data_IF_028074394381
#
_entry.id   IF_028074394381
#
_cell.length_a   1.000
_cell.length_b   1.000
_cell.length_c   1.000
_cell.angle_alpha   90.00
_cell.angle_beta   90.00
_cell.angle_gamma   90.00
#
_symmetry.space_group_name_H-M   'P 1'
#
loop_
_entity.id
_entity.type
_entity.pdbx_description
1 polymer ?
#
# COMPACT_ATOMS: atom_id res chain seq x y z
N UNK A 1 29.72 63.35 -16.46
CA UNK A 1 29.86 62.45 -15.23
C UNK A 1 28.79 60.92 -15.61
N UNK A 2 27.68 61.94 -15.65
CA UNK A 2 26.35 60.42 -15.53
C UNK A 2 26.72 58.96 -16.82
N UNK A 3 27.03 59.58 -17.74
CA UNK A 3 26.78 58.69 -18.91
C UNK A 3 28.38 57.43 -18.14
N UNK A 4 29.08 57.45 -17.68
CA UNK A 4 30.04 56.37 -17.59
C UNK A 4 29.71 55.73 -15.94
N UNK A 5 28.72 56.35 -15.17
CA UNK A 5 28.43 55.34 -14.32
C UNK A 5 27.29 54.44 -15.20
N UNK A 6 26.38 54.66 -15.79
CA UNK A 6 25.68 53.94 -16.68
C UNK A 6 26.05 52.85 -17.03
N UNK A 7 27.23 53.30 -17.87
CA UNK A 7 28.04 52.15 -18.71
C UNK A 7 28.72 51.00 -18.03
N UNK A 8 28.96 51.36 -16.41
CA UNK A 8 29.31 50.60 -15.69
C UNK A 8 28.26 49.38 -14.78
N UNK A 9 27.09 50.47 -14.60
CA UNK A 9 26.17 49.46 -13.85
C UNK A 9 25.64 48.14 -15.08
N UNK A 10 25.59 48.90 -16.17
CA UNK A 10 24.90 47.78 -17.42
C UNK A 10 25.85 46.83 -17.68
N UNK A 11 27.05 47.30 -17.43
CA UNK A 11 28.30 45.56 -17.43
C UNK A 11 27.65 44.80 -16.71
N UNK A 12 27.76 45.44 -14.88
CA UNK A 12 28.02 44.62 -13.74
C UNK A 12 26.55 43.73 -13.62
N UNK A 13 25.33 44.17 -14.47
CA UNK A 13 24.02 43.36 -14.90
C UNK A 13 24.24 42.41 -15.75
N UNK A 14 25.12 42.96 -16.91
CA UNK A 14 25.24 41.90 -17.62
C UNK A 14 26.36 40.85 -17.24
N UNK A 15 27.27 40.62 -16.51
CA UNK A 15 27.62 39.77 -16.35
C UNK A 15 27.15 38.58 -14.98
N UNK A 16 26.13 38.99 -14.05
CA UNK A 16 25.73 38.57 -13.22
C UNK A 16 24.43 36.98 -13.52
N UNK A 17 23.75 38.22 -15.50
CA UNK A 17 23.13 36.92 -16.13
C UNK A 17 23.57 35.73 -16.76
N UNK A 18 25.07 35.84 -16.81
CA UNK A 18 25.28 34.64 -17.38
C UNK A 18 25.69 33.37 -16.36
N UNK A 19 25.29 33.43 -14.99
CA UNK A 19 26.53 32.52 -13.52
C UNK A 19 24.41 31.70 -13.82
N UNK A 20 24.00 31.35 -14.81
CA UNK A 20 22.79 30.30 -14.24
C UNK A 20 23.13 29.02 -14.51
N UNK A 21 24.02 28.29 -13.40
CA UNK A 21 24.30 26.76 -13.45
C UNK A 21 22.46 26.01 -13.68
N UNK A 22 22.60 24.97 -14.44
CA UNK A 22 21.50 23.98 -14.65
C UNK A 22 21.93 22.56 -14.24
N UNK A 23 21.88 21.96 -13.02
CA UNK A 23 22.40 20.77 -12.85
C UNK A 23 21.34 19.78 -13.29
N UNK A 24 21.65 19.10 -14.29
CA UNK A 24 20.62 17.82 -15.23
C UNK A 24 21.14 16.72 -13.73
N UNK A 25 19.66 16.33 -13.47
CA UNK A 25 19.97 15.00 -12.61
C UNK A 25 19.70 13.56 -13.42
N UNK A 26 20.35 12.94 -13.08
CA UNK A 26 20.16 10.97 -13.96
C UNK A 26 19.44 10.54 -12.60
N UNK A 27 18.35 9.75 -12.79
CA UNK A 27 17.73 8.93 -12.32
C UNK A 27 18.47 7.42 -12.36
N UNK A 28 18.40 6.42 -11.47
CA UNK A 28 19.16 5.47 -10.94
C UNK A 28 17.72 4.57 -11.76
N UNK A 29 18.63 3.30 -12.09
CA UNK A 29 17.12 2.09 -12.25
C UNK A 29 17.17 1.29 -10.66
N UNK A 30 16.25 1.08 -10.02
CA UNK A 30 16.17 0.07 -9.11
C UNK A 30 15.96 -1.35 -9.45
N UNK A 31 16.70 -2.07 -9.54
CA UNK A 31 15.82 -3.35 -9.71
C UNK A 31 15.28 -4.41 -8.93
N UNK A 32 13.77 -4.28 -8.93
CA UNK A 32 12.78 -5.12 -8.38
C UNK A 32 12.81 -6.30 -8.63
N UNK A 33 12.83 -7.12 -7.74
CA UNK A 33 12.87 -8.79 -7.41
C UNK A 33 11.07 -9.09 -6.61
N UNK A 34 10.30 -9.16 -7.73
CA UNK A 34 9.07 -9.52 -7.42
C UNK A 34 8.99 -11.09 -6.68
N UNK A 35 8.32 -11.02 -5.31
CA UNK A 35 8.46 -12.36 -4.86
C UNK A 35 6.79 -12.71 -4.55
N UNK A 36 6.20 -13.94 -4.80
CA UNK A 36 5.15 -13.96 -4.63
C UNK A 36 4.92 -14.87 -3.59
N UNK A 37 3.97 -15.01 -2.51
CA UNK A 37 3.98 -15.79 -1.45
C UNK A 37 2.67 -16.80 -1.68
N UNK A 38 3.04 -17.61 -1.74
CA UNK A 38 1.87 -18.84 -1.48
C UNK A 38 1.47 -18.61 -0.12
N UNK A 39 -0.14 -19.06 -0.02
CA UNK A 39 -0.46 -19.02 1.09
C UNK A 39 -1.69 -20.08 0.94
N UNK A 40 -1.44 -21.02 1.69
CA UNK A 40 -2.89 -22.27 1.62
C UNK A 40 -3.74 -21.85 2.51
N UNK A 41 -4.85 -21.91 2.02
CA UNK A 41 -6.15 -21.84 2.84
C UNK A 41 -7.37 -22.42 2.60
N UNK A 42 -7.91 -23.28 3.76
CA UNK A 42 -9.03 -24.11 3.76
C UNK A 42 -9.80 -23.74 3.58
N UNK A 43 -11.32 -23.83 2.91
CA UNK A 43 -12.15 -23.38 2.54
C UNK A 43 -13.64 -24.62 2.70
N UNK A 44 -14.43 -24.09 3.37
CA UNK A 44 -14.92 -25.44 3.73
C UNK A 44 -15.87 -25.90 2.47
N UNK A 45 -16.21 -26.87 2.57
CA UNK A 45 -17.39 -27.10 1.04
C UNK A 45 -18.30 -27.33 1.38
N UNK A 46 -19.85 -27.12 1.00
CA UNK A 46 -21.62 -26.93 1.44
C UNK A 46 -21.36 -28.52 0.92
N UNK A 47 -21.99 -29.26 1.93
CA UNK A 47 -22.79 -30.45 1.65
C UNK A 47 -24.00 -30.51 0.97
N UNK A 48 -24.17 -30.93 0.24
CA UNK A 48 -25.52 -31.11 -0.61
C UNK A 48 -26.74 -31.62 0.04
N UNK A 49 -27.74 -30.72 -0.29
CA UNK A 49 -28.86 -30.46 0.60
C UNK A 49 -29.30 -32.19 1.15
N UNK A 50 -29.65 -32.77 2.57
CA UNK A 50 -30.06 -33.74 2.49
C UNK A 50 -31.13 -33.97 2.89
N UNK A 51 -32.21 -35.02 2.89
CA UNK A 51 -33.91 -35.42 2.96
C UNK A 51 -33.85 -36.64 3.57
N UNK A 52 -34.90 -36.66 4.46
CA UNK A 52 -35.39 -37.81 5.10
C UNK A 52 -37.20 -37.54 5.78
N UNK A 53 -37.71 -38.63 5.19
CA UNK A 53 -38.85 -38.81 5.24
C UNK A 53 -39.74 -40.02 6.11
N UNK A 54 -40.71 -39.52 6.49
CA UNK A 54 -41.58 -40.65 7.14
C UNK A 54 -42.45 -41.09 7.43
N UNK A 55 -43.01 -42.18 7.25
CA UNK A 55 -44.76 -42.45 7.41
C UNK A 55 -44.96 -43.35 8.13
N UNK A 56 -45.98 -42.65 8.99
CA UNK A 56 -46.66 -43.88 10.20
C UNK A 56 -47.78 -44.01 10.04
N UNK A 57 -48.64 -45.38 10.39
CA UNK A 57 -50.22 -45.08 10.38
C UNK A 57 -50.08 -45.84 11.53
N UNK A 58 -50.93 -44.77 12.62
CA UNK A 58 -51.29 -44.84 14.18
C UNK A 58 -52.82 -45.51 13.76
N UNK A 59 -52.82 -46.73 15.01
CA UNK A 59 -54.36 -46.90 15.29
C UNK A 59 -54.39 -47.06 16.65
N UNK A 60 -55.90 -47.09 16.54
CA UNK A 60 -56.46 -47.01 18.75
C UNK A 60 -56.55 -48.56 18.31
N UNK A 61 -56.21 -48.90 19.36
CA UNK A 61 -56.44 -50.26 20.31
C UNK A 61 -57.66 -50.18 20.53
N UNK A 62 -58.71 -51.42 21.11
CA UNK A 62 -59.65 -51.64 21.88
C UNK A 62 -59.41 -50.72 23.37
N UNK A 63 -58.29 -50.76 23.67
CA UNK A 63 -58.51 -50.18 25.03
C UNK A 63 -58.25 -48.63 25.29
N UNK A 64 -58.23 -47.80 23.79
CA UNK A 64 -58.21 -46.64 23.81
C UNK A 64 -56.47 -45.93 23.86
N UNK A 65 -55.46 -47.44 23.46
CA UNK A 65 -54.33 -46.70 23.57
C UNK A 65 -54.36 -46.89 21.74
N UNK A 66 -53.37 -45.63 21.20
CA UNK A 66 -52.54 -45.30 19.86
C UNK A 66 -51.20 -46.07 19.98
N UNK A 67 -51.48 -46.89 19.30
CA UNK A 67 -50.22 -48.07 18.51
C UNK A 67 -50.14 -48.03 17.27
N UNK A 68 -48.80 -48.41 17.10
CA UNK A 68 -48.01 -48.13 15.49
C UNK A 68 -48.68 -49.52 14.89
N UNK A 69 -49.36 -49.25 14.19
CA UNK A 69 -49.36 -50.36 13.03
C UNK A 69 -48.35 -50.58 11.61
N UNK A 70 -47.72 -49.52 10.84
CA UNK A 70 -46.97 -49.45 10.07
C UNK A 70 -45.99 -48.55 10.24
N UNK A 71 -44.80 -48.99 10.28
CA UNK A 71 -44.13 -47.42 9.87
C UNK A 71 -42.93 -47.88 8.60
N UNK A 72 -42.48 -47.08 7.89
CA UNK A 72 -41.70 -46.35 6.61
C UNK A 72 -40.78 -45.15 6.91
N UNK A 73 -39.21 -45.46 7.15
CA UNK A 73 -38.66 -44.43 7.21
C UNK A 73 -37.41 -44.60 5.68
N UNK A 74 -37.67 -43.47 5.40
CA UNK A 74 -36.69 -43.53 4.05
C UNK A 74 -35.90 -42.09 4.19
N UNK A 75 -34.36 -42.37 4.53
CA UNK A 75 -33.20 -41.79 4.94
C UNK A 75 -32.28 -41.54 3.82
N UNK A 76 -31.64 -40.35 3.02
CA UNK A 76 -30.29 -40.13 2.46
C UNK A 76 -29.13 -40.66 3.48
N UNK A 77 -28.31 -40.82 2.61
CA UNK A 77 -26.51 -41.61 3.48
C UNK A 77 -26.02 -40.61 4.87
N UNK A 78 -26.44 -39.39 4.56
CA UNK A 78 -25.64 -38.65 5.65
C UNK A 78 -26.44 -37.75 6.55
N UNK A 79 -27.95 -39.20 6.65
CA UNK A 79 -28.95 -38.81 7.75
C UNK A 79 -29.49 -39.12 8.35
N UNK A 80 -29.50 -39.36 9.90
CA UNK A 80 -30.15 -40.36 10.68
C UNK A 80 -31.35 -39.84 11.22
N UNK A 81 -32.63 -40.92 10.45
CA UNK A 81 -33.52 -40.82 11.61
C UNK A 81 -34.35 -41.17 12.87
N UNK A 82 -34.39 -40.53 13.72
CA UNK A 82 -34.96 -41.34 15.02
C UNK A 82 -36.73 -41.23 15.06
N UNK A 83 -37.03 -42.25 15.51
CA UNK A 83 -38.89 -42.31 15.56
C UNK A 83 -38.87 -43.12 17.04
N UNK A 84 -39.54 -41.84 17.91
CA UNK A 84 -39.58 -42.85 19.16
C UNK A 84 -41.57 -42.48 19.34
N UNK A 85 -41.93 -43.60 20.17
CA UNK A 85 -43.29 -43.28 20.60
C UNK A 85 -43.59 -43.69 22.01
N UNK A 86 -43.63 -43.22 22.85
CA UNK A 86 -44.13 -43.10 24.53
C UNK A 86 -45.19 -43.93 24.68
N UNK A 87 -45.47 -44.81 25.51
CA UNK A 87 -46.54 -45.13 26.05
C UNK A 87 -47.87 -44.42 26.88
N UNK A 88 -47.63 -43.11 26.50
CA UNK A 88 -48.26 -42.18 26.58
C UNK A 88 -48.69 -41.24 25.41
N UNK A 89 -48.45 -41.64 24.20
CA UNK A 89 -48.70 -41.45 23.18
C UNK A 89 -48.07 -40.37 22.34
N UNK A 90 -46.69 -40.05 23.20
CA UNK A 90 -45.79 -38.83 22.46
C UNK A 90 -44.87 -39.22 21.54
N UNK A 91 -45.17 -38.63 20.23
CA UNK A 91 -44.73 -39.02 19.48
C UNK A 91 -43.26 -37.97 18.91
N UNK A 92 -42.14 -38.56 19.06
CA UNK A 92 -40.90 -38.12 18.71
C UNK A 92 -40.15 -37.88 17.41
N UNK A 93 -40.11 -36.73 16.66
CA UNK A 93 -39.34 -37.30 15.44
C UNK A 93 -38.50 -36.74 15.36
N UNK A 94 -36.70 -37.08 15.17
CA UNK A 94 -35.56 -35.88 15.10
C UNK A 94 -34.97 -36.67 14.07
N UNK A 95 -34.70 -35.66 13.59
CA UNK A 95 -33.21 -36.14 11.96
C UNK A 95 -32.32 -35.20 12.30
N UNK A 96 -31.19 -36.53 12.73
CA UNK A 96 -29.66 -35.58 13.40
C UNK A 96 -29.10 -35.87 11.58
N UNK A 97 -28.42 -35.18 11.34
CA UNK A 97 -27.31 -34.65 10.07
C UNK A 97 -25.77 -35.08 10.88
N UNK A 98 -24.84 -36.07 10.82
CA UNK A 98 -23.26 -35.90 11.27
C UNK A 98 -22.94 -35.51 9.91
N UNK A 99 -22.02 -34.03 11.36
CA UNK A 99 -21.12 -32.81 10.42
C UNK A 99 -19.70 -33.42 10.04
N UNK A 100 -20.23 -33.46 8.86
CA UNK A 100 -18.80 -33.96 7.76
C UNK A 100 -18.11 -32.70 7.28
N UNK A 101 -17.27 -31.34 7.82
CA UNK A 101 -17.47 -30.76 7.35
C UNK A 101 -15.85 -31.16 6.20
N UNK A 102 -15.67 -31.18 5.59
CA UNK A 102 -14.64 -31.15 4.22
C UNK A 102 -13.79 -30.07 4.15
N UNK A 103 -12.65 -29.60 4.60
CA UNK A 103 -11.79 -29.10 3.90
C UNK A 103 -11.10 -28.97 3.02
N UNK A 104 -11.49 -28.51 1.75
CA UNK A 104 -10.88 -28.82 -0.06
C UNK A 104 -9.53 -27.26 0.93
N UNK A 105 -8.29 -27.97 0.12
CA UNK A 105 -7.26 -27.02 -0.14
C UNK A 105 -7.34 -25.81 -1.02
N UNK A 106 -7.73 -24.35 -0.68
CA UNK A 106 -8.05 -23.23 -1.94
C UNK A 106 -6.68 -22.99 -2.17
N UNK A 107 -5.96 -22.84 -3.68
CA UNK A 107 -4.74 -21.65 -3.31
C UNK A 107 -5.43 -20.63 -4.48
N UNK A 108 -5.63 -19.63 -3.00
CA UNK A 108 -5.77 -18.22 -3.75
C UNK A 108 -3.84 -17.46 -3.49
N UNK A 109 -4.25 -16.82 -5.29
CA UNK A 109 -2.55 -15.64 -5.83
C UNK A 109 -3.02 -14.01 -5.40
N UNK A 110 -2.03 -13.96 -4.27
CA UNK A 110 -2.03 -12.53 -4.16
C UNK A 110 -1.01 -12.05 -4.71
N UNK A 111 -1.08 -11.69 -6.08
CA UNK A 111 -0.05 -11.00 -6.72
C UNK A 111 -0.03 -9.33 -6.13
N UNK A 112 0.70 -9.11 -5.53
CA UNK A 112 1.19 -8.04 -4.71
C UNK A 112 1.59 -6.86 -5.94
N UNK A 113 1.38 -6.51 -7.10
CA UNK A 113 1.90 -6.05 -8.05
C UNK A 113 2.66 -4.09 -7.36
N UNK A 114 3.78 -4.55 -6.66
CA UNK A 114 4.37 -3.10 -6.43
C UNK A 114 4.75 -2.44 -7.69
N UNK A 115 4.45 -1.24 -7.94
CA UNK A 115 4.37 -0.64 -8.79
C UNK A 115 5.01 0.31 -8.86
N UNK A 116 6.61 0.47 -8.55
CA UNK A 116 7.02 1.45 -8.02
C UNK A 116 7.93 2.33 -9.11
N UNK A 117 7.28 3.22 -8.38
CA UNK A 117 7.29 4.91 -9.17
C UNK A 117 9.08 5.49 -8.80
N UNK A 118 9.98 5.59 -9.96
CA UNK A 118 11.35 5.63 -9.80
C UNK A 118 11.38 6.94 -8.67
N UNK A 119 11.87 7.01 -8.00
CA UNK A 119 12.05 8.29 -6.50
C UNK A 119 13.45 8.96 -7.52
N UNK A 120 13.20 9.95 -7.45
CA UNK A 120 14.60 11.01 -7.82
C UNK A 120 15.62 11.32 -6.47
N UNK A 121 16.28 9.93 -6.57
CA UNK A 121 17.39 9.93 -5.36
C UNK A 121 18.24 11.52 -5.71
N UNK A 122 17.99 12.90 -4.92
CA UNK A 122 19.15 13.68 -5.10
C UNK A 122 20.61 13.33 -4.76
N UNK A 123 21.34 13.35 -6.18
CA UNK A 123 22.62 12.69 -6.09
C UNK A 123 23.37 13.82 -5.13
N UNK A 124 23.95 12.93 -4.04
CA UNK A 124 25.15 13.58 -2.70
C UNK A 124 26.06 14.14 -3.97
N UNK A 125 26.32 15.61 -3.40
CA UNK A 125 27.49 16.20 -4.28
C UNK A 125 29.04 15.31 -4.07
N UNK A 126 29.52 15.39 -4.66
CA UNK A 126 30.83 14.60 -4.75
C UNK A 126 31.67 15.71 -4.12
N UNK A 127 32.84 15.34 -3.39
CA UNK A 127 33.83 15.70 -2.62
C UNK A 127 34.30 17.01 -3.57
N UNK A 128 34.70 16.66 -4.68
CA UNK A 128 34.96 17.30 -5.51
C UNK A 128 34.35 18.91 -6.24
N UNK A 129 32.73 18.10 -6.60
CA UNK A 129 32.15 18.74 -6.64
C UNK A 129 32.02 20.37 -5.55
N UNK A 130 31.80 19.86 -4.16
CA UNK A 130 31.45 20.62 -2.96
C UNK A 130 32.80 22.05 -2.93
N UNK A 131 34.33 20.87 -3.10
CA UNK A 131 35.28 22.01 -3.06
C UNK A 131 35.33 22.91 -4.19
N UNK A 132 34.79 22.48 -5.79
CA UNK A 132 34.55 23.73 -6.80
C UNK A 132 33.35 24.72 -6.26
N UNK A 133 32.45 24.60 -5.25
CA UNK A 133 31.25 25.38 -5.06
C UNK A 133 32.10 26.07 -3.87
N UNK A 134 32.95 25.71 -3.06
CA UNK A 134 33.55 26.34 -1.96
C UNK A 134 34.70 27.32 -2.90
N UNK A 135 35.17 26.75 -3.49
CA UNK A 135 36.32 28.45 -4.43
C UNK A 135 35.77 29.44 -4.83
N UNK A 136 34.83 28.69 -5.39
CA UNK A 136 33.61 29.86 -6.12
C UNK A 136 33.31 30.73 -5.27
N UNK A 137 32.77 30.22 -4.17
CA UNK A 137 32.57 31.51 -2.85
C UNK A 137 33.20 32.04 -2.55
N UNK A 138 34.56 32.03 -2.16
CA UNK A 138 35.77 32.63 -1.95
C UNK A 138 35.81 33.52 -2.97
N UNK A 139 36.26 33.38 -4.23
CA UNK A 139 36.29 33.86 -5.40
C UNK A 139 35.03 34.96 -5.50
N UNK A 140 33.92 35.22 -4.76
CA UNK A 140 33.17 36.00 -4.87
C UNK A 140 32.85 37.35 -4.40
N UNK A 141 32.98 36.94 -3.07
CA UNK A 141 34.09 37.41 -1.64
C UNK A 141 34.83 38.19 -1.68
N UNK A 142 36.22 37.77 -2.28
CA UNK A 142 37.25 38.72 -2.87
C UNK A 142 37.31 39.19 -4.03
N UNK A 143 36.21 39.34 -4.87
CA UNK A 143 36.05 40.59 -5.72
C UNK A 143 35.32 41.37 -4.77
N UNK A 144 34.37 41.13 -4.09
CA UNK A 144 33.54 42.09 -3.59
C UNK A 144 33.93 42.77 -2.72
N UNK A 145 34.77 42.52 -2.01
CA UNK A 145 35.66 43.52 -1.27
C UNK A 145 36.44 44.39 -1.58
N UNK A 146 37.18 43.98 -2.76
CA UNK A 146 38.48 44.44 -3.84
C UNK A 146 37.10 45.98 -4.25
N UNK A 147 35.90 45.68 -4.35
CA UNK A 147 34.69 46.78 -5.25
C UNK A 147 34.74 47.47 -4.09
N UNK A 148 34.31 47.50 -2.90
CA UNK A 148 34.45 48.40 -1.97
C UNK A 148 35.25 48.97 -1.11
N UNK A 149 36.71 48.22 -0.94
CA UNK A 149 37.40 49.22 -1.01
C UNK A 149 38.11 50.51 -2.00
N UNK A 150 37.99 49.54 -3.44
CA UNK A 150 38.17 50.73 -4.65
C UNK A 150 36.91 51.98 -4.53
N UNK A 151 35.66 51.39 -4.36
CA UNK A 151 35.05 52.41 -3.70
C UNK A 151 35.28 53.39 -2.31
N UNK A 152 35.59 53.21 -1.60
CA UNK A 152 35.80 53.73 -0.48
C UNK A 152 37.20 55.17 -0.83
N UNK A 153 38.32 54.12 -1.61
CA UNK A 153 39.18 54.82 -1.75
C UNK A 153 39.16 56.13 -2.70
N UNK A 154 38.07 55.92 -3.63
CA UNK A 154 38.07 57.40 -4.48
C UNK A 154 36.94 58.17 -3.71
N UNK A 155 36.36 57.94 -2.71
CA UNK A 155 35.37 58.72 -1.98
C UNK A 155 36.62 59.22 -1.46
N UNK A 156 37.22 59.02 -0.28
CA UNK A 156 38.20 59.56 0.37
C UNK A 156 39.57 60.67 -0.12
N UNK A 157 39.81 60.15 -1.40
CA UNK A 157 40.38 61.29 -2.52
C UNK A 157 39.21 62.26 -3.26
N UNK A 158 38.33 61.88 -3.42
CA UNK A 158 37.71 62.91 -3.81
C UNK A 158 37.19 63.80 -2.52
N UNK A 159 37.25 63.82 -1.16
CA UNK A 159 37.45 64.20 -0.14
C UNK A 159 38.37 65.56 0.16
N UNK A 160 39.80 64.72 -0.10
CA UNK A 160 40.87 65.31 0.11
C UNK A 160 41.61 66.31 -1.22
N UNK A 161 40.65 66.35 -2.41
CA UNK A 161 40.85 67.37 -2.89
C UNK A 161 40.07 68.56 -2.88
N UNK A 162 38.91 68.56 -2.25
CA UNK A 162 38.01 69.23 -2.52
C UNK A 162 38.61 70.54 -0.85
N UNK A 163 39.51 69.57 -0.27
CA UNK A 163 40.02 70.45 0.54
C UNK A 163 41.36 70.91 0.37
#
# INVERSE_FOLDING_TARGET
>A
MIMKLRYIVLIMIGILSLFGCRTKIQPVAIENRTDSIYIDKLVPYPMPADSASIRALMECDENGKVVLRWLDMANTKNVELMFALDSLGNVIANMRVPRDTLFLPSKEIYVDRKVEVPVLVEKELSCWEKIKIEVGGWAIGILSGFLIVSIGYVIVWLIKKRR
#
